data_IF_543209735505
#
_entry.id   IF_543209735505
#
_cell.length_a   1.000
_cell.length_b   1.000
_cell.length_c   1.000
_cell.angle_alpha   90.00
_cell.angle_beta   90.00
_cell.angle_gamma   90.00
#
_symmetry.space_group_name_H-M   'P 1'
#
loop_
_entity.id
_entity.type
_entity.pdbx_description
1 polymer ?
#
# COMPACT_ATOMS: atom_id res chain seq x y z
N UNK A 1 22.20 -1.70 10.99
CA UNK A 1 21.30 -1.88 10.35
C UNK A 1 19.97 -1.15 10.70
N UNK A 2 19.29 -0.52 9.50
CA UNK A 2 18.27 0.83 9.71
C UNK A 2 16.91 0.26 10.09
N UNK A 3 16.57 1.05 10.98
CA UNK A 3 15.41 0.65 11.41
C UNK A 3 14.45 1.69 11.45
N UNK A 4 13.80 1.49 9.94
CA UNK A 4 13.46 2.49 9.28
C UNK A 4 11.64 1.76 9.24
N UNK A 5 10.06 2.83 9.05
CA UNK A 5 9.02 2.70 9.56
C UNK A 5 9.09 2.20 10.90
N UNK A 6 9.28 3.14 11.82
CA UNK A 6 9.07 2.56 13.39
C UNK A 6 7.67 2.56 14.21
N UNK A 7 7.01 3.07 13.30
CA UNK A 7 5.44 2.97 14.00
C UNK A 7 4.39 1.94 12.90
N UNK A 8 5.22 1.04 12.15
CA UNK A 8 4.62 0.45 11.39
C UNK A 8 4.36 -1.03 12.07
N UNK A 9 4.13 -1.08 13.64
CA UNK A 9 3.74 -2.32 14.39
C UNK A 9 4.40 -3.54 13.95
N UNK A 10 5.68 -3.71 12.88
CA UNK A 10 6.26 -5.08 12.69
C UNK A 10 7.44 -5.59 13.32
N UNK A 11 8.00 -4.49 14.61
CA UNK A 11 8.16 -5.08 15.63
C UNK A 11 7.69 -6.20 16.53
N UNK A 12 6.59 -6.26 16.62
CA UNK A 12 5.84 -5.85 17.80
C UNK A 12 5.23 -7.84 17.44
N UNK A 13 5.48 -8.26 15.62
CA UNK A 13 5.28 -9.48 15.44
C UNK A 13 6.27 -10.66 15.68
N UNK A 14 5.99 -11.66 15.28
CA UNK A 14 6.74 -12.95 15.97
C UNK A 14 7.38 -13.70 14.41
N UNK A 15 8.63 -13.58 14.18
CA UNK A 15 8.70 -14.01 12.37
C UNK A 15 8.43 -15.89 12.35
N UNK A 16 7.86 -16.13 11.92
CA UNK A 16 7.88 -18.18 12.28
C UNK A 16 8.84 -19.26 11.45
N UNK A 17 8.78 -20.04 11.53
CA UNK A 17 9.87 -20.77 10.52
C UNK A 17 9.79 -20.77 9.44
N UNK A 18 9.12 -20.63 9.00
CA UNK A 18 8.70 -20.85 6.97
C UNK A 18 8.90 -19.11 6.64
N UNK A 19 9.15 -18.09 7.59
CA UNK A 19 9.61 -16.74 7.10
C UNK A 19 8.08 -15.96 6.90
N UNK A 20 7.00 -16.58 7.62
CA UNK A 20 5.80 -15.94 7.73
C UNK A 20 5.89 -15.11 8.99
N UNK A 21 4.78 -14.32 9.13
CA UNK A 21 4.18 -13.20 10.13
C UNK A 21 3.41 -13.76 11.06
N UNK A 22 3.80 -13.70 12.47
CA UNK A 22 3.06 -14.75 13.60
C UNK A 22 2.24 -13.36 14.30
N UNK A 23 1.04 -13.58 14.60
CA UNK A 23 0.12 -12.58 15.25
C UNK A 23 0.70 -12.82 17.20
N UNK A 24 0.79 -11.76 17.40
CA UNK A 24 1.13 -11.98 18.94
C UNK A 24 0.26 -11.00 19.44
N UNK A 25 0.43 -11.04 21.19
CA UNK A 25 -0.30 -10.37 21.94
C UNK A 25 -0.13 -9.46 21.86
N UNK A 26 1.25 -8.64 21.70
CA UNK A 26 1.95 -7.16 21.67
C UNK A 26 1.28 -6.79 20.68
N UNK A 27 1.40 -6.69 19.05
CA UNK A 27 0.81 -6.46 18.04
C UNK A 27 -1.05 -6.32 18.15
N UNK A 28 -1.71 -7.37 18.95
CA UNK A 28 -3.15 -7.11 19.06
C UNK A 28 -2.73 -5.93 20.18
N UNK A 29 -2.43 -5.60 20.87
CA UNK A 29 -2.36 -4.41 22.00
C UNK A 29 -2.08 -2.86 21.10
N UNK A 30 -2.17 -2.96 20.17
CA UNK A 30 -1.46 -1.85 19.12
C UNK A 30 -2.66 -1.36 19.15
N UNK A 31 -3.77 -1.86 18.67
CA UNK A 31 -4.92 -1.14 18.22
C UNK A 31 -5.70 -1.11 19.05
N UNK A 32 -5.73 -0.89 20.32
CA UNK A 32 -6.36 -0.27 21.60
C UNK A 32 -5.70 0.59 22.12
N UNK A 33 -4.61 0.89 21.25
CA UNK A 33 -3.53 2.37 21.32
C UNK A 33 -4.08 3.69 20.36
N UNK A 34 -4.95 2.98 19.52
CA UNK A 34 -5.71 4.25 18.38
C UNK A 34 -6.41 5.15 18.67
N UNK A 35 -6.88 6.05 18.49
CA UNK A 35 -7.59 7.15 18.47
C UNK A 35 -8.92 6.45 18.69
N UNK A 36 -9.51 5.71 18.08
CA UNK A 36 -11.09 4.80 17.84
C UNK A 36 -11.52 3.74 18.93
N UNK A 37 -10.09 3.57 19.44
CA UNK A 37 -10.20 2.77 20.88
C UNK A 37 -9.89 3.09 22.03
N UNK A 38 -9.01 3.80 22.24
CA UNK A 38 -8.16 4.84 23.20
C UNK A 38 -8.93 5.64 23.99
N UNK A 39 -9.48 4.62 25.63
CA UNK A 39 -9.97 5.69 26.23
C UNK A 39 -9.87 7.60 26.56
N UNK A 40 -11.15 8.02 26.59
CA UNK A 40 -11.38 9.86 26.89
C UNK A 40 -11.74 9.57 28.44
N UNK A 41 -11.52 10.88 28.61
CA UNK A 41 -12.30 11.27 29.99
C UNK A 41 -13.44 10.98 30.34
N UNK A 42 -14.45 11.00 29.43
CA UNK A 42 -15.86 10.65 29.21
C UNK A 42 -16.13 9.22 28.96
N UNK A 43 -15.04 8.28 28.70
CA UNK A 43 -14.86 6.78 28.42
C UNK A 43 -15.80 6.26 29.84
N UNK A 44 -17.28 5.49 29.54
CA UNK A 44 -17.72 4.94 30.65
C UNK A 44 -17.02 4.02 31.46
N UNK A 45 -17.97 3.03 32.59
CA UNK A 45 -16.76 2.14 34.01
C UNK A 45 -16.89 0.57 32.75
N UNK A 46 -17.93 0.50 31.78
CA UNK A 46 -17.80 -0.71 31.07
C UNK A 46 -16.85 -0.99 30.25
N UNK A 47 -16.80 0.30 29.59
CA UNK A 47 -15.63 0.51 28.64
C UNK A 47 -14.44 0.44 29.52
N UNK A 48 -13.99 1.12 30.03
CA UNK A 48 -12.43 1.28 30.85
C UNK A 48 -12.35 -0.11 31.72
N UNK A 49 -13.44 -0.98 32.15
CA UNK A 49 -12.99 -2.26 32.43
C UNK A 49 -12.63 -3.21 30.87
N UNK A 50 -13.32 -2.97 30.32
CA UNK A 50 -13.49 -3.99 28.87
C UNK A 50 -11.51 -3.68 28.34
N UNK A 51 -11.44 -2.19 28.14
CA UNK A 51 -9.61 -1.98 27.69
C UNK A 51 -9.04 -2.35 28.74
N UNK A 52 -8.88 -2.58 29.76
CA UNK A 52 -8.41 -2.85 31.10
C UNK A 52 -7.96 -3.99 30.58
N UNK A 53 -9.10 -5.36 30.79
CA UNK A 53 -8.73 -6.68 30.95
C UNK A 53 -8.02 -7.11 29.20
N UNK A 54 -8.57 -6.13 27.94
CA UNK A 54 -7.87 -6.50 26.65
C UNK A 54 -6.55 -5.62 26.62
N UNK A 55 -5.93 -5.02 27.70
CA UNK A 55 -4.58 -4.71 27.87
C UNK A 55 -3.87 -5.63 28.60
N UNK A 56 -4.40 -6.01 29.65
CA UNK A 56 -3.64 -7.54 30.02
C UNK A 56 -3.80 -8.46 28.90
N UNK A 57 -5.37 -9.00 28.90
CA UNK A 57 -4.99 -10.19 27.69
C UNK A 57 -5.65 -10.36 26.35
N UNK A 58 -5.16 -9.56 24.77
CA UNK A 58 -5.62 -9.17 24.14
C UNK A 58 -6.41 -10.65 23.71
N UNK A 59 -6.26 -11.37 23.92
CA UNK A 59 -6.79 -12.81 23.21
C UNK A 59 -8.29 -12.68 23.98
N UNK A 60 -8.48 -12.64 24.87
CA UNK A 60 -9.45 -12.40 25.97
C UNK A 60 -11.20 -12.66 25.13
N UNK A 61 -11.84 -13.47 25.35
CA UNK A 61 -13.35 -13.56 24.78
C UNK A 61 -14.26 -12.65 25.30
N UNK A 62 -14.35 -12.00 24.14
CA UNK A 62 -15.64 -10.50 24.70
C UNK A 62 -17.01 -11.00 24.41
N UNK A 63 -18.07 -10.67 25.08
CA UNK A 63 -19.41 -11.24 24.17
C UNK A 63 -20.14 -9.91 24.25
N UNK A 64 -20.78 -9.80 23.18
CA UNK A 64 -21.56 -8.64 22.68
C UNK A 64 -22.71 -7.78 23.63
N UNK A 65 -23.34 -8.38 24.82
CA UNK A 65 -23.71 -8.13 25.14
C UNK A 65 -23.08 -6.69 26.61
N UNK A 66 -21.65 -7.41 26.69
CA UNK A 66 -20.66 -6.45 26.89
C UNK A 66 -20.45 -5.11 26.17
N UNK A 67 -20.20 -4.94 25.10
CA UNK A 67 -20.91 -3.89 24.48
C UNK A 67 -21.64 -3.44 24.17
N UNK A 68 -22.51 -3.40 23.95
CA UNK A 68 -24.31 -2.90 23.78
C UNK A 68 -24.40 -2.18 25.10
N UNK A 69 -23.84 -2.70 26.80
CA UNK A 69 -23.58 -2.00 27.68
C UNK A 69 -22.77 -0.42 27.88
N UNK A 70 -21.95 -0.80 26.51
CA UNK A 70 -21.42 0.73 27.10
C UNK A 70 -22.38 1.95 26.57
N UNK A 71 -21.80 3.06 26.95
CA UNK A 71 -22.94 4.37 26.92
C UNK A 71 -22.91 4.86 25.52
N UNK A 72 -21.73 4.79 24.97
CA UNK A 72 -21.42 5.50 23.69
C UNK A 72 -21.62 4.69 22.40
N UNK A 73 -22.50 4.66 21.52
CA UNK A 73 -22.93 3.93 20.13
C UNK A 73 -21.58 3.86 19.84
N UNK A 74 -20.97 4.93 19.04
CA UNK A 74 -20.02 5.22 17.99
C UNK A 74 -18.57 3.94 18.60
N UNK A 75 -18.17 4.13 19.91
CA UNK A 75 -17.43 3.41 20.51
C UNK A 75 -17.81 1.68 20.50
N UNK A 76 -19.04 1.66 20.38
CA UNK A 76 -19.85 0.01 20.14
C UNK A 76 -19.09 -0.32 19.14
N UNK A 77 -19.63 0.19 17.97
CA UNK A 77 -19.63 0.37 16.32
C UNK A 77 -17.63 -0.38 16.82
N UNK A 78 -17.01 0.82 17.24
CA UNK A 78 -15.60 0.63 17.18
C UNK A 78 -14.99 -0.70 17.24
N UNK A 79 -15.17 -0.95 18.44
CA UNK A 79 -15.37 -2.40 19.31
C UNK A 79 -15.35 -3.54 18.48
N UNK A 80 -16.91 -3.68 18.16
CA UNK A 80 -17.27 -4.33 16.98
C UNK A 80 -16.36 -4.97 15.61
N UNK A 81 -16.33 -3.69 15.17
CA UNK A 81 -15.40 -3.86 13.98
C UNK A 81 -13.66 -4.44 14.55
N UNK A 82 -13.53 -4.00 15.21
CA UNK A 82 -12.14 -4.64 16.18
C UNK A 82 -12.22 -6.13 16.23
N UNK A 83 -13.27 -6.33 16.98
CA UNK A 83 -13.22 -7.69 17.25
C UNK A 83 -13.39 -8.47 16.15
N UNK A 84 -14.45 -8.42 15.61
CA UNK A 84 -14.29 -8.88 14.09
C UNK A 84 -13.28 -9.21 13.50
N UNK A 85 -12.57 -8.35 13.53
CA UNK A 85 -10.86 -8.32 13.00
C UNK A 85 -9.90 -8.72 13.79
N UNK A 86 -9.81 -8.98 14.97
CA UNK A 86 -9.46 -9.72 15.69
C UNK A 86 -9.14 -10.94 15.34
N UNK A 87 -11.04 -11.61 15.62
CA UNK A 87 -11.60 -12.73 15.52
C UNK A 87 -10.80 -13.48 14.22
N UNK A 88 -10.59 -13.13 13.06
CA UNK A 88 -10.26 -13.11 11.90
C UNK A 88 -8.78 -13.62 12.02
N UNK A 89 -8.01 -12.37 12.53
CA UNK A 89 -6.43 -12.92 12.64
C UNK A 89 -6.43 -13.67 13.61
N UNK A 90 -7.35 -14.02 14.49
CA UNK A 90 -6.23 -15.49 15.39
C UNK A 90 -6.76 -16.76 14.97
N UNK A 91 -7.92 -16.57 13.52
CA UNK A 91 -8.26 -17.44 13.11
C UNK A 91 -7.24 -18.02 11.99
N UNK A 92 -6.33 -17.16 11.69
CA UNK A 92 -5.34 -17.51 10.84
C UNK A 92 -4.09 -18.08 11.68
N UNK A 93 -3.18 -18.84 10.80
CA UNK A 93 -2.31 -19.64 11.02
C UNK A 93 -1.13 -18.38 10.88
N UNK A 94 -1.21 -17.71 9.94
CA UNK A 94 0.08 -16.35 9.89
C UNK A 94 -0.86 -14.95 9.07
N UNK A 95 0.43 -13.59 9.34
CA UNK A 95 -0.72 -12.89 8.64
C UNK A 95 -0.29 -13.35 7.34
N UNK A 96 0.28 -13.51 6.40
CA UNK A 96 0.20 -13.70 5.35
C UNK A 96 -1.05 -14.55 5.02
N UNK A 97 -1.60 -15.78 5.44
CA UNK A 97 -2.58 -16.68 5.64
C UNK A 97 -3.84 -15.70 5.72
N UNK A 98 -4.02 -14.72 6.76
CA UNK A 98 -4.92 -14.14 6.92
C UNK A 98 -5.13 -12.98 5.31
N UNK A 99 -4.11 -11.99 5.29
CA UNK A 99 -4.02 -11.11 4.26
C UNK A 99 -4.63 -12.05 3.06
N UNK A 100 -4.05 -13.14 2.69
CA UNK A 100 -4.41 -14.20 1.89
C UNK A 100 -6.11 -14.26 1.21
N UNK A 101 -6.51 -14.73 2.56
CA UNK A 101 -7.84 -14.71 2.92
C UNK A 101 -8.91 -13.75 3.16
N UNK A 102 -8.64 -12.61 2.67
CA UNK A 102 -9.26 -11.48 2.78
C UNK A 102 -9.77 -11.04 1.43
N UNK A 103 -8.90 -11.78 0.20
CA UNK A 103 -9.56 -11.57 -1.38
C UNK A 103 -10.27 -12.57 -1.85
N UNK A 104 -10.38 -13.60 -0.72
CA UNK A 104 -11.24 -15.03 -1.33
C UNK A 104 -12.62 -14.73 -0.77
N UNK A 105 -13.53 -14.98 -1.87
CA UNK A 105 -14.66 -15.06 -1.22
C UNK A 105 -15.56 -13.62 -1.89
N UNK A 106 -16.92 -13.38 -1.39
CA UNK A 106 -17.81 -12.33 -1.68
C UNK A 106 -17.45 -11.09 -1.02
N UNK A 107 -16.31 -10.06 -1.58
CA UNK A 107 -15.68 -9.06 -0.57
C UNK A 107 -15.35 -8.78 0.33
N UNK A 108 -14.54 -7.92 0.96
CA UNK A 108 -13.39 -7.90 1.34
C UNK A 108 -14.11 -6.58 2.97
N UNK A 109 -14.66 -7.84 4.19
CA UNK A 109 -14.76 -6.90 5.34
C UNK A 109 -14.17 -7.01 6.15
N UNK A 110 -12.91 -6.06 5.82
CA UNK A 110 -12.29 -5.11 6.62
C UNK A 110 -12.18 -3.63 6.22
N UNK A 111 -11.83 -2.64 7.09
CA UNK A 111 -11.70 -1.68 6.59
C UNK A 111 -10.69 -1.61 5.88
N UNK A 112 -10.63 -0.43 4.97
CA UNK A 112 -9.37 -0.20 4.09
C UNK A 112 -7.81 0.00 4.36
N UNK A 113 -7.91 0.59 5.61
CA UNK A 113 -7.17 1.40 7.03
C UNK A 113 -6.05 0.18 6.88
N UNK A 114 -6.97 -0.80 7.51
CA UNK A 114 -6.14 -1.98 7.75
C UNK A 114 -5.23 -2.66 7.04
N UNK A 115 -6.41 -2.70 5.97
CA UNK A 115 -5.39 -3.38 4.30
C UNK A 115 -3.96 -2.76 3.83
N UNK A 116 -4.04 -1.76 4.37
CA UNK A 116 -2.40 -1.04 4.07
C UNK A 116 -1.87 -0.91 5.12
N UNK A 117 -2.21 -0.77 6.45
CA UNK A 117 -1.10 -1.08 7.56
C UNK A 117 -0.77 -2.32 7.11
N UNK A 118 -1.35 -3.85 6.90
CA UNK A 118 -0.74 -5.34 6.72
C UNK A 118 0.02 -4.44 5.55
N UNK A 119 -0.27 -4.12 3.92
CA UNK A 119 0.78 -4.03 3.23
C UNK A 119 2.06 -3.51 3.40
N UNK A 120 1.90 -1.94 4.16
CA UNK A 120 3.01 -1.72 4.97
C UNK A 120 4.12 -2.63 6.21
N UNK A 121 2.93 -3.66 6.93
CA UNK A 121 4.04 -4.49 7.68
C UNK A 121 4.89 -5.73 6.66
N UNK A 122 4.06 -5.87 5.53
CA UNK A 122 4.72 -7.21 4.63
C UNK A 122 6.05 -6.61 4.09
N UNK A 123 5.87 -5.49 3.67
CA UNK A 123 6.74 -4.71 2.75
C UNK A 123 7.69 -4.19 3.56
N UNK A 124 7.93 -4.00 4.77
CA UNK A 124 8.87 -3.87 5.93
C UNK A 124 9.76 -5.31 5.63
N UNK A 125 8.65 -6.12 5.96
CA UNK A 125 9.48 -7.73 6.67
C UNK A 125 10.21 -8.04 4.96
N UNK A 126 9.28 -8.00 4.03
CA UNK A 126 9.93 -8.53 2.40
C UNK A 126 11.52 -7.62 2.41
N UNK A 127 11.45 -5.95 2.55
CA UNK A 127 12.68 -5.63 2.54
C UNK A 127 14.33 -5.51 3.44
N UNK A 128 13.44 -6.25 4.34
CA UNK A 128 14.69 -6.83 5.44
C UNK A 128 15.40 -5.49 5.53
N UNK A 129 16.43 -5.88 6.85
CA UNK A 129 17.39 -4.66 7.41
C UNK A 129 18.38 -4.41 6.41
N UNK A 130 18.44 -4.95 5.47
CA UNK A 130 19.67 -4.09 4.56
C UNK A 130 18.68 -3.56 2.86
N UNK A 131 17.87 -3.23 3.46
CA UNK A 131 16.79 -2.25 2.27
C UNK A 131 17.78 -0.98 2.03
N UNK A 132 17.83 -0.71 0.58
CA UNK A 132 18.42 0.15 0.14
C UNK A 132 17.23 1.13 0.55
N UNK A 133 17.57 2.97 0.78
CA UNK A 133 16.53 3.96 0.67
C UNK A 133 15.52 4.06 -0.43
N UNK A 134 16.28 3.78 -1.83
CA UNK A 134 15.06 3.51 -2.95
C UNK A 134 14.23 3.08 -2.47
N UNK A 135 14.68 1.66 -2.31
CA UNK A 135 13.32 0.35 -1.86
C UNK A 135 12.45 0.73 -0.96
N UNK A 136 12.88 1.47 -0.08
CA UNK A 136 11.92 1.86 1.25
C UNK A 136 10.84 2.42 0.61
N UNK A 137 11.43 3.56 -0.21
CA UNK A 137 10.34 5.10 -0.53
C UNK A 137 9.16 4.20 -1.51
N UNK A 138 10.24 3.51 -2.70
CA UNK A 138 9.38 2.98 -3.66
C UNK A 138 8.61 1.58 -2.59
N UNK A 139 9.00 1.30 -1.83
CA UNK A 139 7.77 0.30 -0.77
C UNK A 139 6.87 1.22 -0.35
N UNK A 140 6.55 2.62 0.15
CA UNK A 140 5.65 3.43 0.26
C UNK A 140 4.38 3.37 -0.55
N UNK A 141 4.70 2.76 -2.14
CA UNK A 141 3.95 3.14 -2.77
C UNK A 141 2.35 1.66 -2.33
N UNK A 142 2.80 0.49 -1.42
CA UNK A 142 2.10 -0.44 -1.41
C UNK A 142 1.18 -0.08 -0.67
N UNK A 143 1.29 0.94 0.58
CA UNK A 143 0.42 1.25 1.62
C UNK A 143 -0.39 2.79 1.59
N UNK A 144 0.64 3.64 0.72
CA UNK A 144 0.45 5.18 1.00
C UNK A 144 -0.25 5.29 -0.52
N UNK A 145 -1.13 6.31 -0.79
CA UNK A 145 -1.95 7.06 -2.33
C UNK A 145 -0.61 8.26 -2.50
N UNK A 146 -0.22 7.91 -3.50
CA UNK A 146 0.57 8.86 -4.19
C UNK A 146 -0.16 10.37 -4.70
N UNK A 147 0.59 11.64 -4.84
CA UNK A 147 -0.20 12.02 -5.50
C UNK A 147 0.96 12.41 -7.14
N UNK A 148 -0.08 12.61 -7.89
CA UNK A 148 1.01 12.56 -9.57
C UNK A 148 0.95 13.79 -10.00
N UNK A 149 1.85 13.96 -10.03
CA UNK A 149 1.81 15.30 -10.84
C UNK A 149 2.77 15.38 -12.66
N UNK A 150 2.32 16.02 -13.23
CA UNK A 150 2.62 15.63 -14.95
C UNK A 150 3.55 17.18 -14.58
N UNK A 151 4.82 17.16 -15.17
CA UNK A 151 5.77 18.87 -15.28
C UNK A 151 5.69 19.14 -16.56
N UNK A 152 6.13 19.94 -16.91
CA UNK A 152 6.26 20.20 -18.38
C UNK A 152 7.85 19.28 -18.75
N UNK A 153 7.39 18.83 -20.06
CA UNK A 153 8.22 18.08 -21.09
C UNK A 153 8.31 16.66 -20.72
N UNK A 154 7.05 16.05 -19.92
CA UNK A 154 6.90 15.40 -20.06
C UNK A 154 6.59 14.08 -18.39
N UNK A 155 7.49 15.08 -17.59
CA UNK A 155 8.40 13.82 -16.16
C UNK A 155 7.28 14.13 -15.37
N UNK A 156 6.82 12.81 -14.78
CA UNK A 156 5.80 12.45 -14.01
C UNK A 156 6.56 11.87 -12.82
N UNK A 157 6.29 13.11 -11.82
CA UNK A 157 6.52 12.98 -10.40
C UNK A 157 5.10 12.43 -9.55
N UNK A 158 5.42 11.78 -8.35
CA UNK A 158 5.01 11.05 -7.38
C UNK A 158 5.10 11.35 -6.24
N UNK A 159 4.43 11.69 -5.64
CA UNK A 159 4.91 12.29 -3.75
C UNK A 159 3.25 12.12 -3.08
N UNK A 160 3.80 11.86 -1.31
CA UNK A 160 2.58 11.34 -0.53
C UNK A 160 1.18 12.38 -0.93
N UNK A 161 0.46 12.08 -1.33
CA UNK A 161 -0.97 12.47 -1.30
C UNK A 161 -1.51 13.13 0.11
N UNK A 162 -1.36 12.32 1.00
CA UNK A 162 -1.67 13.75 2.56
C UNK A 162 -0.61 14.36 2.35
N UNK A 163 0.30 14.35 2.25
CA UNK A 163 1.79 15.49 2.93
C UNK A 163 1.27 16.42 1.82
N UNK A 164 0.99 15.76 0.66
CA UNK A 164 0.61 17.23 -0.71
C UNK A 164 -0.71 18.44 0.11
N UNK A 165 -1.55 16.83 0.51
CA UNK A 165 -2.81 18.06 0.86
C UNK A 165 -2.77 18.65 1.96
N UNK A 166 -1.83 18.27 3.35
CA UNK A 166 -1.63 18.72 4.02
C UNK A 166 -1.14 20.34 3.59
N UNK A 167 -0.05 20.22 3.15
CA UNK A 167 0.75 21.17 2.89
C UNK A 167 0.24 22.59 2.00
N UNK A 168 -0.91 21.94 0.40
CA UNK A 168 -1.80 22.77 0.42
C UNK A 168 -2.73 23.45 1.43
N UNK A 169 -3.49 22.99 2.38
CA UNK A 169 -4.28 23.39 3.57
C UNK A 169 -3.50 24.52 4.14
N UNK A 170 -2.37 23.94 4.46
CA UNK A 170 -1.28 24.76 5.14
C UNK A 170 -1.29 26.12 4.77
N UNK A 171 -0.76 26.53 3.33
CA UNK A 171 -0.37 27.37 2.46
C UNK A 171 -2.15 28.38 2.51
N UNK A 172 -3.57 28.04 2.18
CA UNK A 172 -4.30 28.54 2.43
C UNK A 172 -4.50 29.35 3.70
N UNK A 173 -4.30 28.97 5.30
CA UNK A 173 -4.08 29.26 6.26
C UNK A 173 -3.14 30.39 6.80
N UNK A 174 -2.37 30.49 5.53
CA UNK A 174 -1.26 31.21 5.15
C UNK A 174 -1.38 32.51 5.38
N UNK A 175 -2.25 33.43 6.43
CA UNK A 175 -1.60 35.00 6.25
C UNK A 175 -2.55 35.96 5.67
N UNK A 176 -3.19 36.19 6.37
CA UNK A 176 -4.02 37.17 6.10
C UNK A 176 -3.33 38.78 5.82
N UNK A 177 -2.07 38.58 6.36
CA UNK A 177 -1.07 39.82 5.85
C UNK A 177 -0.28 39.90 4.20
N UNK A 178 -0.78 38.13 4.00
CA UNK A 178 0.20 38.78 2.79
C UNK A 178 -1.01 39.21 1.64
N UNK A 179 -2.29 38.52 1.59
CA UNK A 179 -3.66 39.18 1.52
C UNK A 179 -3.47 40.35 1.64
N UNK A 180 -2.82 41.46 2.35
CA UNK A 180 -3.10 42.66 2.54
C UNK A 180 -1.97 43.08 1.44
N UNK A 181 -0.74 42.54 1.39
CA UNK A 181 0.40 42.83 0.41
C UNK A 181 0.22 43.07 -1.14
N UNK A 182 -1.48 42.82 -1.82
CA UNK A 182 -1.48 42.92 -3.18
C UNK A 182 -0.34 42.12 -4.35
N UNK A 183 0.30 41.06 -3.69
CA UNK A 183 0.88 40.26 -4.85
C UNK A 183 0.34 38.76 -4.95
N UNK A 184 0.42 39.09 -6.40
CA UNK A 184 -0.92 37.65 -7.32
C UNK A 184 -0.40 36.64 -6.44
N UNK A 185 -1.57 35.82 -6.51
CA UNK A 185 -1.65 34.21 -6.48
C UNK A 185 -0.63 33.54 -7.49
N UNK A 186 0.60 33.57 -6.92
CA UNK A 186 1.08 32.30 -7.13
C UNK A 186 0.93 30.88 -6.34
N UNK A 187 0.45 30.01 -6.63
CA UNK A 187 0.62 28.80 -5.74
C UNK A 187 1.68 28.55 -5.58
N UNK A 188 2.59 29.07 -4.03
CA UNK A 188 3.78 28.41 -3.94
C UNK A 188 3.70 26.78 -4.20
N UNK A 189 4.81 26.66 -5.29
CA UNK A 189 5.11 25.20 -5.34
C UNK A 189 4.96 24.56 -3.79
N UNK A 190 4.78 23.22 -4.26
CA UNK A 190 5.07 22.54 -2.81
C UNK A 190 6.43 22.01 -2.73
N UNK A 191 7.39 22.63 -2.07
CA UNK A 191 8.76 22.45 -1.86
C UNK A 191 9.07 20.79 -1.64
N UNK A 192 8.85 19.93 -2.42
CA UNK A 192 9.18 18.58 -1.91
C UNK A 192 10.23 18.03 -1.98
N UNK A 193 11.31 18.13 -1.65
CA UNK A 193 12.87 17.24 -2.06
C UNK A 193 12.48 15.88 -2.92
N UNK A 194 13.31 16.06 -4.33
CA UNK A 194 12.98 14.88 -5.21
C UNK A 194 14.12 14.15 -4.80
N UNK A 195 13.73 12.68 -4.28
CA UNK A 195 14.84 11.44 -4.18
C UNK A 195 15.43 10.97 -5.25
N UNK A 196 16.53 11.24 -5.89
CA UNK A 196 17.52 9.93 -6.78
C UNK A 196 18.59 9.36 -6.02
N UNK A 197 18.98 8.58 -6.77
CA UNK A 197 20.35 7.71 -6.79
C UNK A 197 21.70 7.92 -5.86
N UNK A 198 21.66 9.97 -6.40
CA UNK A 198 22.97 10.26 -5.41
C UNK A 198 22.50 10.95 -4.14
N UNK A 199 21.38 10.78 -4.09
CA UNK A 199 20.87 11.73 -2.22
C UNK A 199 19.95 10.53 -1.64
N UNK A 200 19.80 9.36 -2.24
CA UNK A 200 19.23 8.54 -1.61
C UNK A 200 19.09 8.11 0.11
N UNK A 201 20.74 8.04 0.48
CA UNK A 201 20.82 7.98 1.99
C UNK A 201 20.01 9.11 2.45
N UNK A 202 19.63 10.40 2.23
CA UNK A 202 18.60 11.18 3.34
C UNK A 202 17.50 10.55 3.52
N UNK A 203 16.93 9.70 2.56
CA UNK A 203 15.91 9.10 3.05
C UNK A 203 15.44 8.49 4.66
N UNK A 204 16.41 8.12 4.99
CA UNK A 204 16.41 7.74 6.29
C UNK A 204 16.39 8.85 7.44
N UNK A 205 16.71 9.93 7.64
CA UNK A 205 16.67 11.47 8.02
C UNK A 205 15.63 11.52 7.83
N UNK A 206 14.13 10.74 7.45
CA UNK A 206 12.82 11.44 7.38
C UNK A 206 11.99 10.50 6.70
N UNK A 207 11.99 9.13 7.12
CA UNK A 207 11.37 7.96 6.97
C UNK A 207 9.95 7.58 7.22
N UNK A 208 9.67 8.60 8.27
CA UNK A 208 8.36 8.58 8.26
C UNK A 208 7.69 10.51 8.10
N UNK A 209 8.56 10.98 7.79
CA UNK A 209 7.96 11.97 7.38
C UNK A 209 7.10 12.20 5.88
N UNK A 210 7.89 11.17 4.87
CA UNK A 210 7.00 11.06 3.65
C UNK A 210 6.61 12.44 2.55
N UNK A 211 7.44 13.16 2.54
CA UNK A 211 7.86 14.93 2.34
C UNK A 211 9.11 14.15 0.62
N UNK A 212 9.62 13.23 0.45
CA UNK A 212 10.18 12.67 -0.95
C UNK A 212 9.40 12.63 -1.35
N UNK A 213 9.27 13.32 -2.89
CA UNK A 213 8.79 13.17 -4.12
C UNK A 213 9.85 12.14 -5.35
N UNK A 214 9.45 11.61 -6.03
CA UNK A 214 10.09 10.41 -6.93
C UNK A 214 9.92 10.60 -8.54
N UNK A 215 10.58 10.49 -9.14
CA UNK A 215 10.58 10.45 -10.99
C UNK A 215 9.88 8.87 -11.19
N UNK A 216 8.79 8.53 -11.48
CA UNK A 216 8.09 7.43 -12.02
C UNK A 216 8.52 7.13 -13.27
N UNK A 217 8.51 8.34 -14.52
CA UNK A 217 9.45 7.45 -15.62
C UNK A 217 9.85 6.37 -15.65
N UNK A 218 9.77 5.89 -17.19
CA UNK A 218 10.51 4.81 -17.92
C UNK A 218 12.14 5.46 -18.00
N UNK A 219 13.05 4.66 -17.38
CA UNK A 219 14.06 4.29 -17.69
C UNK A 219 15.29 5.23 -16.30
N UNK A 220 13.78 5.90 -15.35
CA UNK A 220 14.54 6.44 -14.26
C UNK A 220 15.04 5.03 -12.67
N UNK A 221 16.13 5.65 -12.07
CA UNK A 221 16.35 4.67 -11.11
C UNK A 221 15.42 4.42 -10.22
N UNK A 222 14.62 5.36 -9.82
CA UNK A 222 13.11 4.82 -8.92
C UNK A 222 12.28 3.59 -9.24
N UNK A 223 12.05 3.52 -10.79
CA UNK A 223 11.11 2.27 -11.38
C UNK A 223 11.77 1.14 -11.04
N UNK A 224 13.25 1.35 -11.08
CA UNK A 224 14.01 -0.03 -11.13
C UNK A 224 13.54 -0.71 -9.42
N UNK A 225 13.86 -0.31 -8.45
CA UNK A 225 13.82 -0.10 -7.47
C UNK A 225 12.47 -0.46 -7.12
N UNK A 226 11.28 -0.08 -7.66
CA UNK A 226 10.15 -0.54 -7.30
C UNK A 226 9.71 -1.95 -8.21
N UNK A 227 10.13 -1.99 -9.76
CA UNK A 227 10.01 -3.58 -9.61
C UNK A 227 10.82 -4.67 -9.01
N UNK A 228 12.05 -4.06 -8.61
CA UNK A 228 12.49 -5.32 -7.13
C UNK A 228 11.22 -5.16 -6.07
N UNK A 229 11.10 -4.44 -5.38
CA UNK A 229 10.08 -4.64 -4.67
C UNK A 229 8.82 -5.32 -4.90
N UNK A 230 8.70 -5.35 -6.24
CA UNK A 230 7.04 -6.21 -6.74
C UNK A 230 7.56 -7.83 -6.84
N UNK A 231 8.87 -8.22 -7.42
CA UNK A 231 9.24 -9.31 -7.17
C UNK A 231 9.79 -9.78 -6.19
N UNK A 232 9.81 -9.09 -4.76
CA UNK A 232 10.33 -9.88 -3.68
C UNK A 232 8.78 -9.86 -3.20
N UNK A 233 7.65 -8.87 -3.51
CA UNK A 233 6.42 -9.27 -2.79
C UNK A 233 5.83 -10.55 -3.53
N UNK A 234 6.15 -10.76 -4.45
CA UNK A 234 5.55 -12.18 -5.60
C UNK A 234 6.32 -13.29 -5.05
N UNK A 235 7.97 -13.03 -4.60
CA UNK A 235 8.18 -14.16 -4.28
C UNK A 235 7.86 -14.46 -2.44
N UNK A 236 7.74 -13.84 -2.26
CA UNK A 236 7.08 -14.02 -0.63
C UNK A 236 6.16 -14.47 -0.49
N UNK A 237 5.10 -13.97 -1.00
CA UNK A 237 3.34 -14.62 -0.74
C UNK A 237 3.25 -16.07 -1.78
N UNK A 238 3.93 -15.84 -2.77
CA UNK A 238 3.63 -17.37 -3.90
C UNK A 238 4.59 -17.90 -3.98
N UNK A 239 5.70 -17.66 -3.45
CA UNK A 239 6.71 -18.55 -3.63
C UNK A 239 7.47 -19.02 -4.82
N UNK A 240 6.86 -17.88 -5.62
CA UNK A 240 7.42 -17.68 -7.54
C UNK A 240 8.35 -16.71 -7.42
N UNK A 241 9.35 -16.96 -8.37
CA UNK A 241 10.30 -16.07 -8.65
C UNK A 241 10.07 -15.71 -10.67
N UNK A 242 10.22 -14.36 -10.13
CA UNK A 242 9.57 -13.43 -11.48
C UNK A 242 10.79 -12.64 -11.93
N UNK A 243 10.45 -11.83 -13.47
CA UNK A 243 11.84 -10.71 -13.40
C UNK A 243 10.63 -9.54 -13.96
N UNK A 244 10.84 -8.50 -13.03
CA UNK A 244 9.69 -7.08 -13.61
C UNK A 244 10.69 -5.54 -14.75
N UNK A 245 10.70 -5.73 -15.37
CA UNK A 245 11.16 -4.74 -16.41
C UNK A 245 10.37 -3.92 -16.94
N UNK A 246 10.49 -2.38 -16.48
CA UNK A 246 9.97 -1.55 -17.03
C UNK A 246 9.79 -1.39 -18.58
N UNK A 247 9.03 -0.56 -19.26
CA UNK A 247 8.64 -0.58 -20.91
C UNK A 247 8.46 0.96 -20.91
N UNK A 248 9.06 1.71 -22.71
CA UNK A 248 8.13 2.61 -22.83
C UNK A 248 7.00 2.60 -23.47
N UNK A 249 6.81 1.16 -23.71
CA UNK A 249 5.43 0.90 -25.04
C UNK A 249 5.92 -0.70 -24.97
N UNK A 250 4.44 -1.39 -24.99
CA UNK A 250 4.21 -2.81 -25.03
C UNK A 250 3.56 -2.81 -26.75
N UNK A 251 4.40 -3.81 -27.38
CA UNK A 251 4.52 -4.26 -28.40
C UNK A 251 4.10 -5.62 -29.10
N UNK A 252 3.13 -6.24 -28.86
CA UNK A 252 2.96 -7.80 -28.91
C UNK A 252 2.14 -7.81 -29.52
N UNK A 253 1.92 -8.27 -30.91
CA UNK A 253 0.52 -9.04 -31.57
C UNK A 253 0.40 -10.72 -30.98
N UNK A 254 0.31 -11.07 -29.85
CA UNK A 254 0.37 -12.54 -29.69
C UNK A 254 0.04 -12.25 -27.82
N UNK A 255 -0.26 -10.83 -27.60
CA UNK A 255 -0.40 -10.46 -25.89
C UNK A 255 -1.92 -11.15 -25.54
N UNK A 256 -1.07 -11.92 -24.67
CA UNK A 256 -2.28 -13.20 -24.27
C UNK A 256 -2.44 -13.02 -22.07
N UNK A 257 -1.98 -11.88 -21.61
CA UNK A 257 -2.41 -11.72 -20.11
C UNK A 257 -1.81 -9.94 -19.56
N UNK A 258 -2.59 -9.55 -18.94
CA UNK A 258 -2.18 -8.48 -18.18
C UNK A 258 -2.48 -8.99 -17.09
N UNK A 259 -1.87 -7.83 -16.12
CA UNK A 259 -2.41 -7.56 -14.79
C UNK A 259 -1.88 -5.76 -14.32
N UNK A 260 -3.08 -5.28 -14.08
CA UNK A 260 -2.93 -3.38 -13.84
C UNK A 260 -2.86 -3.61 -12.64
N UNK A 261 -1.57 -2.92 -11.54
CA UNK A 261 -1.48 -2.72 -10.43
C UNK A 261 -2.34 -1.61 -9.69
N UNK A 262 -3.15 -0.94 -10.48
CA UNK A 262 -4.15 0.13 -9.65
C UNK A 262 -5.71 -0.34 -10.37
N UNK A 263 -6.53 0.40 -9.86
CA UNK A 263 -7.85 0.60 -10.60
C UNK A 263 -7.70 1.27 -12.35
N UNK A 264 -7.28 2.21 -12.16
CA UNK A 264 -7.36 2.51 -13.64
C UNK A 264 -5.99 2.00 -14.95
N UNK A 265 -5.27 1.34 -13.95
CA UNK A 265 -4.59 0.82 -15.26
C UNK A 265 -5.14 -0.66 -15.46
N UNK A 266 -5.92 -1.20 -14.68
CA UNK A 266 -6.44 -2.51 -15.11
C UNK A 266 -7.99 -1.96 -15.89
N UNK A 267 -8.73 -0.73 -15.95
CA UNK A 267 -9.81 -0.39 -16.84
C UNK A 267 -9.01 -0.36 -17.95
N UNK A 268 -7.90 0.33 -18.25
CA UNK A 268 -7.19 0.92 -19.76
C UNK A 268 -6.62 -0.69 -20.18
N UNK A 269 -5.97 -1.57 -19.55
CA UNK A 269 -5.40 -2.54 -20.03
C UNK A 269 -6.00 -3.87 -20.19
N UNK A 270 -7.22 -3.89 -19.86
CA UNK A 270 -8.75 -4.57 -19.59
C UNK A 270 -9.17 -4.02 -21.40
N UNK A 271 -9.58 -2.82 -21.52
CA UNK A 271 -9.97 -2.49 -22.73
C UNK A 271 -9.03 -2.97 -23.98
N UNK A 272 -7.88 -2.62 -23.65
CA UNK A 272 -6.94 -2.85 -24.45
C UNK A 272 -6.99 -4.36 -25.04
N UNK A 273 -6.99 -5.17 -23.93
CA UNK A 273 -6.83 -6.82 -24.04
C UNK A 273 -8.53 -7.02 -24.83
N UNK A 274 -9.37 -6.47 -24.72
CA UNK A 274 -10.52 -6.94 -25.54
C UNK A 274 -10.96 -5.87 -27.01
N UNK A 275 -9.66 -5.35 -27.36
CA UNK A 275 -9.62 -4.80 -28.52
C UNK A 275 -11.00 -3.77 -28.63
N UNK A 276 -10.82 -3.14 -27.27
CA UNK A 276 -11.66 -1.85 -27.46
C UNK A 276 -11.09 -0.73 -27.64
N UNK A 277 -12.41 0.50 -27.92
CA UNK A 277 -11.58 1.64 -28.42
C UNK A 277 -11.32 2.60 -27.13
N UNK A 278 -9.78 3.31 -26.90
CA UNK A 278 -9.12 3.49 -25.28
C UNK A 278 -9.16 4.86 -26.10
N UNK A 279 -9.79 5.51 -25.64
CA UNK A 279 -9.54 7.50 -25.93
C UNK A 279 -8.05 7.62 -25.36
N UNK A 280 -7.51 9.15 -26.54
CA UNK A 280 -6.35 9.42 -25.85
C UNK A 280 -6.22 9.97 -24.54
N UNK A 281 -7.09 10.81 -24.05
CA UNK A 281 -6.74 11.35 -22.53
C UNK A 281 -6.90 9.87 -21.07
N UNK A 282 -7.44 8.97 -21.41
CA UNK A 282 -7.28 7.13 -20.90
C UNK A 282 -5.68 7.22 -21.11
N UNK A 283 -5.20 7.02 -21.99
CA UNK A 283 -3.59 6.57 -22.44
C UNK A 283 -2.64 7.40 -21.68
N UNK A 284 -2.93 8.90 -22.06
CA UNK A 284 -2.27 9.83 -21.00
C UNK A 284 -2.10 9.69 -19.68
N UNK A 285 -3.25 8.62 -18.90
CA UNK A 285 -3.18 8.10 -17.30
C UNK A 285 -2.24 7.23 -17.29
N UNK A 286 -1.73 6.56 -18.24
CA UNK A 286 -0.39 5.39 -18.02
C UNK A 286 0.88 6.04 -17.45
N UNK A 287 1.24 5.54 -16.15
CA UNK A 287 2.24 6.47 -15.75
C UNK A 287 3.89 5.42 -16.35
N UNK A 288 3.37 4.46 -15.96
CA UNK A 288 4.76 3.49 -16.48
C UNK A 288 4.35 2.03 -16.96
N UNK A 289 4.79 1.12 -18.07
CA UNK A 289 4.22 0.01 -18.23
C UNK A 289 5.39 -0.68 -17.62
N UNK A 290 5.19 -2.30 -18.06
CA UNK A 290 6.12 -3.53 -17.49
C UNK A 290 6.14 -4.37 -17.75
N UNK A 291 6.68 -4.91 -18.25
CA UNK A 291 6.98 -6.71 -18.69
C UNK A 291 7.22 -7.59 -17.22
N UNK A 292 6.73 -8.47 -16.84
CA UNK A 292 6.35 -9.90 -16.06
C UNK A 292 7.01 -11.14 -16.93
N UNK A 293 8.23 -11.85 -16.86
CA UNK A 293 8.95 -12.84 -17.31
C UNK A 293 8.74 -13.81 -15.32
N UNK A 294 8.44 -15.15 -16.16
CA UNK A 294 8.32 -15.40 -15.14
C UNK A 294 10.20 -16.46 -15.06
N UNK A 295 11.23 -16.93 -14.02
CA UNK A 295 12.51 -17.06 -14.55
C UNK A 295 11.60 -19.16 -13.64
N UNK A 296 10.99 -19.11 -12.82
CA UNK A 296 10.41 -20.80 -13.16
C UNK A 296 9.06 -21.12 -13.80
N UNK A 297 9.72 -21.67 -14.74
CA UNK A 297 8.19 -22.08 -15.74
C UNK A 297 7.39 -23.04 -14.90
N UNK A 298 7.39 -23.84 -13.78
CA UNK A 298 7.05 -24.65 -13.78
C UNK A 298 5.92 -23.87 -13.12
N UNK A 299 6.06 -23.34 -12.03
CA UNK A 299 4.86 -22.25 -11.43
C UNK A 299 3.66 -21.35 -12.69
N UNK A 300 3.49 -21.43 -13.81
CA UNK A 300 3.08 -20.93 -14.71
C UNK A 300 1.82 -21.88 -15.27
N UNK A 301 0.60 -21.86 -15.64
CA UNK A 301 -0.41 -22.38 -16.87
C UNK A 301 -0.19 -22.53 -17.96
N UNK A 302 -0.58 -23.75 -17.97
CA UNK A 302 0.61 -24.78 -19.44
C UNK A 302 -0.06 -23.08 -20.72
N UNK A 303 -0.89 -22.53 -21.00
CA UNK A 303 -1.64 -21.74 -21.61
C UNK A 303 -0.40 -20.54 -22.27
N UNK A 304 0.45 -19.90 -20.88
CA UNK A 304 1.05 -18.75 -20.81
C UNK A 304 2.59 -19.05 -20.77
N UNK A 305 2.80 -20.60 -20.56
CA UNK A 305 4.64 -20.95 -20.80
C UNK A 305 5.18 -19.86 -22.48
N UNK A 306 6.35 -19.65 -21.52
CA UNK A 306 6.80 -18.68 -22.54
C UNK A 306 6.80 -17.29 -22.85
N UNK A 307 5.80 -16.92 -21.93
CA UNK A 307 4.71 -16.00 -22.57
C UNK A 307 4.64 -14.90 -21.29
N UNK A 308 4.97 -13.51 -22.02
CA UNK A 308 5.27 -12.69 -20.97
C UNK A 308 3.72 -12.05 -20.28
N UNK A 309 3.84 -11.35 -18.93
CA UNK A 309 2.82 -10.79 -18.39
C UNK A 309 3.17 -9.37 -18.50
N UNK A 310 2.03 -8.55 -18.99
CA UNK A 310 1.93 -7.14 -19.58
C UNK A 310 1.43 -7.02 -18.07
N UNK A 311 2.19 -5.47 -17.77
CA UNK A 311 1.70 -4.70 -16.40
C UNK A 311 2.21 -2.96 -16.64
N UNK A 312 0.76 -2.60 -15.68
CA UNK A 312 0.79 -0.89 -15.69
C UNK A 312 0.58 -0.56 -14.53
N UNK A 313 1.09 0.98 -14.20
CA UNK A 313 0.76 2.10 -13.45
C UNK A 313 -0.41 3.22 -13.99
N UNK A 314 -0.86 3.72 -13.59
CA UNK A 314 -1.58 4.45 -13.86
C UNK A 314 -2.29 5.47 -12.97
N UNK A 315 -2.84 6.90 -13.35
CA UNK A 315 -3.05 7.93 -12.17
C UNK A 315 -4.58 7.83 -12.56
N UNK A 316 -5.39 8.14 -11.23
CA UNK A 316 -6.94 8.10 -11.76
C UNK A 316 -7.19 9.91 -12.17
N UNK A 317 -8.50 10.17 -12.30
CA UNK A 317 -9.54 11.46 -12.26
C UNK A 317 -7.96 12.53 -11.30
N UNK A 318 -8.19 12.05 -10.31
CA UNK A 318 -8.14 12.64 -9.47
C UNK A 318 -6.53 13.19 -9.39
N UNK A 319 -5.81 12.35 -10.33
CA UNK A 319 -4.19 12.42 -9.82
C UNK A 319 -3.95 11.74 -9.14
N UNK A 320 -4.31 10.52 -8.86
CA UNK A 320 -3.93 9.67 -7.72
C UNK A 320 -3.57 8.08 -8.02
N UNK A 321 -2.60 8.12 -7.94
CA UNK A 321 -2.07 6.75 -7.92
C UNK A 321 -1.71 5.88 -6.46
N UNK A 322 -3.00 4.38 -6.83
CA UNK A 322 -3.56 4.11 -5.55
C UNK A 322 -3.12 2.56 -5.86
N UNK A 323 -1.85 2.10 -5.73
CA UNK A 323 -1.32 0.90 -5.69
C UNK A 323 -2.42 -0.11 -5.14
N UNK A 324 -3.00 -1.30 -5.97
CA UNK A 324 -3.58 -2.62 -5.12
C UNK A 324 -2.41 -3.63 -5.56
N UNK A 325 -1.65 -4.01 -4.62
CA UNK A 325 -0.31 -5.08 -4.91
C UNK A 325 -1.13 -6.77 -4.65
N UNK A 326 -1.97 -7.03 -4.11
CA UNK A 326 -2.61 -7.52 -3.82
C UNK A 326 -3.30 -8.48 -5.55
N UNK A 327 -3.37 -7.61 -6.84
CA UNK A 327 -3.48 -7.80 -7.96
C UNK A 327 -2.38 -8.34 -8.48
N UNK A 328 -1.35 -8.87 -7.76
CA UNK A 328 -0.26 -9.41 -8.01
C UNK A 328 -0.11 -11.01 -7.84
N UNK A 329 -1.00 -10.78 -6.40
CA UNK A 329 -1.16 -12.17 -6.07
C UNK A 329 -1.97 -13.39 -6.82
N UNK A 330 -3.31 -12.36 -6.99
CA UNK A 330 -4.62 -13.12 -7.61
C UNK A 330 -4.70 -12.92 -9.24
N UNK A 331 -3.95 -12.45 -10.15
CA UNK A 331 -4.42 -12.08 -11.59
C UNK A 331 -3.04 -12.61 -12.30
N UNK A 332 -2.32 -13.48 -11.70
CA UNK A 332 -1.06 -13.95 -12.37
C UNK A 332 -1.41 -15.28 -12.73
N UNK A 333 -0.71 -15.69 -13.89
CA UNK A 333 -1.19 -16.87 -14.79
C UNK A 333 -0.33 -18.47 -14.28
N UNK A 334 -0.78 -18.27 -12.78
CA UNK A 334 -0.15 -19.81 -11.86
C UNK A 334 -0.77 -21.34 -12.03
N UNK A 335 -0.24 -22.13 -12.42
CA UNK A 335 -0.27 -23.22 -12.92
C UNK A 335 -1.41 -23.91 -11.85
N UNK A 336 -1.40 -23.48 -10.40
CA UNK A 336 -2.08 -24.04 -9.41
C UNK A 336 -2.79 -22.52 -8.94
N UNK A 337 -4.27 -22.36 -8.81
CA UNK A 337 -5.05 -21.59 -8.12
C UNK A 337 -5.04 -21.86 -6.50
N UNK A 338 -4.50 -21.09 -6.00
CA UNK A 338 -4.22 -21.08 -4.82
C UNK A 338 -5.58 -20.96 -3.94
#
# INVERSE_FOLDING_TARGET
MTNFWPHSAYKTLAVGADNQLLVTDEFLGTYLLRPELNLVPESCDVERALHQRLSENPRAVVADEEITAMADLDIQVNYQVWLRYRTKLLAASSLENFYMGLFKGDGVDVPPLFISQLAQIFIRHILGESCHPLDARMGELFFRTQKISVLEDGVVMSADDEIVTRNAQAGETGNIMDLLKGNSMSMRSIDLDVLHEENADLYWDKDEGHDFAVQLNFGQPPINHFCRALEKWVQHFLGVQVRITPMQQITDPKWSWHVGLDAASTDILNKLYNKEAVEADELEKIICLFRLDFIDEAAVAQAQLGKPVYMGIAMNDEKQLKLKPQNLLFNLPLAKTS
#
